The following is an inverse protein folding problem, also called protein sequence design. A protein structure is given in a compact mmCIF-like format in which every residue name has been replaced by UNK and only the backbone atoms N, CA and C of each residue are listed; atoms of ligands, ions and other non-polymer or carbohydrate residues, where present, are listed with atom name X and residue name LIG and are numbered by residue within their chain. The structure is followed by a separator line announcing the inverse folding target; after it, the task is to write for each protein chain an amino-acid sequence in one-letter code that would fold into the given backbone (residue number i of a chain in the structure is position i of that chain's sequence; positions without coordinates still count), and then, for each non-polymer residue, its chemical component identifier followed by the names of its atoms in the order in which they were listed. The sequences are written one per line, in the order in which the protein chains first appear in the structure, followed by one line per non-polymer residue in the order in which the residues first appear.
data_IF_293754480593
#
_entry.id   IF_293754480593
#
_cell.length_a   1.000
_cell.length_b   1.000
_cell.length_c   1.000
_cell.angle_alpha   90.00
_cell.angle_beta   90.00
_cell.angle_gamma   90.00
#
_symmetry.space_group_name_H-M   'P 1'
#
loop_
_entity.id
_entity.type
_entity.pdbx_description
1 polymer ?
#
# COMPACT_ATOMS: atom_id res chain seq x y z
N UNK A 1 -30.72 -1.08 -16.75
CA UNK A 1 -29.24 -0.36 -16.98
C UNK A 1 -28.10 -2.32 -16.99
N UNK A 2 -27.17 -1.88 -17.42
CA UNK A 2 -26.29 -2.84 -16.71
C UNK A 2 -25.31 -2.57 -15.64
N UNK A 3 -25.64 -3.52 -14.85
CA UNK A 3 -25.07 -2.86 -13.29
C UNK A 3 -23.84 -3.18 -13.40
N UNK A 4 -22.85 -1.84 -12.70
CA UNK A 4 -22.04 -1.04 -12.95
C UNK A 4 -21.13 -1.89 -11.12
N UNK A 5 -20.25 -1.38 -11.48
CA UNK A 5 -19.20 -2.00 -10.06
C UNK A 5 -17.83 -1.43 -10.26
N UNK A 6 -17.55 -0.94 -9.27
CA UNK A 6 -15.91 -0.40 -8.76
C UNK A 6 -14.95 -1.33 -8.88
N UNK A 7 -13.71 -0.99 -8.93
CA UNK A 7 -12.47 -1.82 -8.31
C UNK A 7 -11.82 -0.51 -7.97
N UNK A 8 -11.79 -0.81 -6.56
CA UNK A 8 -10.54 -0.31 -5.88
C UNK A 8 -9.36 -0.73 -5.21
N UNK A 9 -8.35 -0.06 -5.59
CA UNK A 9 -7.21 -0.22 -4.89
C UNK A 9 -7.20 0.49 -3.48
N UNK A 10 -7.40 0.00 -2.47
CA UNK A 10 -7.09 0.91 -1.18
C UNK A 10 -5.67 0.54 -1.02
N UNK A 11 -4.97 1.53 -1.21
CA UNK A 11 -3.65 1.13 -0.49
C UNK A 11 -2.84 1.91 0.60
N UNK A 12 -1.58 2.11 1.47
CA UNK A 12 -1.37 2.62 2.09
C UNK A 12 -1.19 4.07 2.20
N UNK A 13 -0.79 4.34 1.05
CA UNK A 13 -0.53 5.85 0.91
C UNK A 13 -1.17 6.55 -0.12
N UNK A 14 -1.55 5.85 -1.19
CA UNK A 14 -2.61 6.22 -2.14
C UNK A 14 -3.60 5.09 -2.45
N UNK A 15 -5.00 5.62 -3.16
CA UNK A 15 -6.00 4.42 -3.08
C UNK A 15 -5.95 5.17 -4.49
N UNK A 16 -6.81 4.48 -5.42
CA UNK A 16 -6.93 4.79 -6.73
C UNK A 16 -8.60 3.77 -7.03
N UNK A 17 -9.39 4.17 -7.59
CA UNK A 17 -10.76 3.70 -8.38
C UNK A 17 -10.94 3.69 -9.76
N UNK A 18 -11.15 2.64 -10.13
CA UNK A 18 -10.96 2.34 -11.58
C UNK A 18 -12.70 1.23 -11.94
N UNK A 19 -13.13 1.50 -13.70
CA UNK A 19 -14.53 1.12 -13.53
C UNK A 19 -13.67 0.28 -15.19
N UNK A 20 -15.02 -0.44 -15.55
CA UNK A 20 -14.85 -1.16 -17.30
C UNK A 20 -15.69 -0.36 -17.65
N UNK A 21 -15.69 0.18 -18.94
CA UNK A 21 -16.03 1.04 -19.81
C UNK A 21 -16.24 0.54 -21.46
N UNK A 22 -17.04 -0.52 -21.51
CA UNK A 22 -17.38 -1.52 -22.38
C UNK A 22 -16.45 -2.29 -21.70
N UNK A 23 -15.46 -2.67 -23.01
CA UNK A 23 -14.32 -3.72 -22.76
C UNK A 23 -13.14 -2.83 -22.71
N UNK A 24 -13.30 -2.04 -22.02
CA UNK A 24 -11.72 -1.09 -21.72
C UNK A 24 -11.66 -0.88 -20.13
N UNK A 25 -10.58 -1.68 -18.76
CA UNK A 25 -10.71 -0.90 -17.85
C UNK A 25 -10.49 0.32 -17.85
N UNK A 26 -10.98 1.89 -17.23
CA UNK A 26 -10.14 2.96 -17.17
C UNK A 26 -10.30 3.69 -15.65
N UNK A 27 -9.28 3.83 -15.54
CA UNK A 27 -9.17 4.70 -14.26
C UNK A 27 -9.84 5.98 -13.75
N UNK A 28 -10.67 6.39 -12.93
CA UNK A 28 -11.37 7.33 -12.71
C UNK A 28 -10.61 8.45 -12.12
N UNK A 29 -9.95 9.76 -12.45
CA UNK A 29 -9.26 10.39 -11.80
C UNK A 29 -10.41 11.16 -11.00
N UNK A 30 -9.54 11.48 -9.73
CA UNK A 30 -10.46 12.33 -8.46
C UNK A 30 -11.07 13.89 -8.97
N UNK A 31 -12.31 14.30 -8.37
CA UNK A 31 -12.58 15.46 -8.53
C UNK A 31 -11.73 16.86 -8.62
N UNK A 32 -9.88 16.14 -7.86
CA UNK A 32 -8.74 17.41 -7.97
C UNK A 32 -7.59 17.50 -9.11
N UNK A 33 -8.67 16.14 -10.39
CA UNK A 33 -7.94 15.77 -11.53
C UNK A 33 -6.76 15.26 -11.56
N UNK A 34 -6.34 14.34 -10.38
CA UNK A 34 -5.30 13.07 -9.91
C UNK A 34 -6.22 11.60 -10.36
N UNK A 35 -5.53 10.68 -11.01
CA UNK A 35 -5.67 9.21 -10.83
C UNK A 35 -5.43 8.74 -9.40
N UNK A 36 -4.28 9.52 -8.48
CA UNK A 36 -3.86 8.97 -7.32
C UNK A 36 -4.64 9.73 -6.42
N UNK A 37 -5.93 8.98 -5.46
CA UNK A 37 -6.20 9.80 -4.05
C UNK A 37 -4.88 9.79 -3.03
N UNK A 38 -4.64 10.52 -2.09
CA UNK A 38 -3.93 10.37 -1.24
C UNK A 38 -4.75 9.44 0.12
N UNK A 39 -4.30 8.60 0.67
CA UNK A 39 -4.93 7.49 1.65
C UNK A 39 -4.80 7.87 3.07
N UNK A 40 -5.28 10.00 2.79
CA UNK A 40 -5.00 10.75 4.20
C UNK A 40 -6.55 10.92 4.75
N UNK A 41 -6.84 11.35 5.63
CA UNK A 41 -7.67 11.63 6.42
C UNK A 41 -7.47 13.28 7.73
N UNK A 42 -8.12 14.02 7.37
CA UNK A 42 -8.01 15.02 8.59
C UNK A 42 -9.30 15.63 9.23
N UNK A 43 -8.70 16.06 10.21
CA UNK A 43 -9.88 16.14 11.19
C UNK A 43 -9.50 18.14 11.35
N UNK A 44 -10.58 19.04 11.10
CA UNK A 44 -10.08 20.27 11.19
C UNK A 44 -10.85 20.91 12.57
N UNK A 45 -10.27 21.94 12.83
CA UNK A 45 -11.06 22.34 14.27
C UNK A 45 -12.50 23.08 14.03
N UNK A 46 -12.60 23.18 13.08
CA UNK A 46 -14.28 23.75 12.48
C UNK A 46 -15.15 22.07 12.37
N UNK A 47 -14.49 21.18 12.78
CA UNK A 47 -15.28 19.53 12.49
C UNK A 47 -15.40 19.46 11.58
N UNK A 48 -14.64 19.95 10.01
CA UNK A 48 -14.64 19.54 8.54
C UNK A 48 -13.88 18.14 9.36
N UNK A 49 -14.00 17.62 7.78
CA UNK A 49 -13.42 16.37 7.83
C UNK A 49 -12.71 16.58 5.67
N UNK A 50 -11.63 16.15 5.91
CA UNK A 50 -10.95 16.83 4.67
C UNK A 50 -10.29 15.36 4.25
N UNK A 51 -10.36 14.87 3.52
CA UNK A 51 -9.91 13.55 2.46
C UNK A 51 -8.68 13.81 1.18
N UNK A 52 -7.77 12.94 1.02
CA UNK A 52 -6.94 12.91 0.06
C UNK A 52 -6.10 14.26 0.13
N UNK A 53 -6.37 14.58 -1.46
CA UNK A 53 -5.09 15.92 -1.18
C UNK A 53 -5.28 17.53 -0.32
N UNK A 54 -6.41 17.30 -0.23
CA UNK A 54 -6.69 18.70 0.59
C UNK A 54 -6.43 18.11 2.19
N UNK A 55 -6.50 16.87 2.25
CA UNK A 55 -6.08 16.28 3.97
C UNK A 55 -4.62 16.30 3.99
N UNK A 56 -4.31 15.80 2.53
CA UNK A 56 -2.11 16.09 2.87
C UNK A 56 -2.13 17.18 3.03
N UNK A 57 -2.62 18.62 2.26
CA UNK A 57 -1.29 19.59 1.98
C UNK A 57 -1.81 20.33 3.70
N UNK A 58 -2.80 20.03 4.63
CA UNK A 58 -2.82 20.68 5.88
C UNK A 58 -2.17 19.65 6.53
N UNK A 59 -1.09 18.89 6.25
CA UNK A 59 -0.98 17.53 7.20
C UNK A 59 0.32 18.46 8.65
N UNK A 60 0.80 19.36 7.33
CA UNK A 60 2.13 20.49 8.64
C UNK A 60 1.94 20.97 9.43
N UNK A 61 0.43 21.43 9.52
CA UNK A 61 -0.16 22.84 10.06
C UNK A 61 -0.85 22.18 11.08
N UNK A 62 -1.04 20.34 11.11
CA UNK A 62 -2.21 19.62 11.96
C UNK A 62 -2.36 18.03 12.33
N UNK A 63 -0.62 17.73 12.72
CA UNK A 63 -0.49 16.83 12.35
C UNK A 63 -0.96 15.35 13.25
N UNK A 64 -1.32 16.15 14.50
CA UNK A 64 -2.27 15.32 15.46
C UNK A 64 -3.49 14.75 14.72
N UNK A 65 -4.13 15.43 13.87
CA UNK A 65 -5.59 15.33 13.89
C UNK A 65 -5.55 14.86 12.32
N UNK A 66 -4.51 14.60 11.35
CA UNK A 66 -4.17 13.92 10.08
C UNK A 66 -4.19 12.68 10.26
N UNK A 67 -4.99 11.99 9.93
CA UNK A 67 -4.44 10.24 9.82
C UNK A 67 -3.91 10.06 8.77
N UNK A 68 -2.94 9.30 8.63
CA UNK A 68 -2.08 8.41 7.25
C UNK A 68 -2.03 7.06 7.42
N UNK A 69 -1.30 6.14 6.61
CA UNK A 69 -1.06 4.97 6.83
C UNK A 69 -1.56 4.28 7.62
N UNK A 70 -3.28 4.45 7.23
CA UNK A 70 -3.79 3.88 8.55
C UNK A 70 -4.41 2.35 8.23
N UNK A 71 -3.89 1.87 7.13
CA UNK A 71 -3.84 0.45 6.50
C UNK A 71 -3.19 -0.28 7.17
N UNK A 72 -2.09 0.19 8.17
CA UNK A 72 -1.06 -0.61 8.85
C UNK A 72 -1.38 -1.18 10.14
N UNK A 73 -2.71 -0.38 10.33
CA UNK A 73 -3.31 -0.77 11.82
C UNK A 73 -4.83 -1.05 11.59
N UNK A 74 -4.94 -1.61 10.39
CA UNK A 74 -6.06 -2.45 10.01
C UNK A 74 -6.57 -3.76 10.36
N UNK A 75 -7.04 -4.33 11.51
CA UNK A 75 -7.64 -5.74 11.88
C UNK A 75 -6.70 -6.09 13.16
N UNK A 76 -6.06 -4.94 13.55
CA UNK A 76 -4.74 -5.41 14.67
C UNK A 76 -4.70 -5.40 15.98
N UNK A 77 -4.03 -5.75 16.67
CA UNK A 77 -4.23 -5.04 18.11
C UNK A 77 -3.60 -4.36 18.94
N UNK A 78 -3.80 -3.17 19.54
CA UNK A 78 -2.25 -2.32 19.82
C UNK A 78 -1.30 -2.72 20.33
N UNK A 79 -0.78 -3.94 21.24
CA UNK A 79 0.19 -4.39 21.50
C UNK A 79 0.97 -4.88 20.30
N UNK A 80 0.49 -4.94 19.04
CA UNK A 80 0.93 -5.70 17.87
C UNK A 80 1.72 -4.72 16.74
N UNK A 81 1.40 -3.04 17.35
CA UNK A 81 1.57 -1.94 16.47
C UNK A 81 2.54 -1.00 17.08
N UNK A 82 3.33 -1.29 18.25
CA UNK A 82 3.97 -0.78 18.54
C UNK A 82 5.35 0.04 17.93
N UNK A 83 5.41 -0.70 16.70
CA UNK A 83 6.47 -0.13 15.72
C UNK A 83 6.34 1.37 14.96
N UNK A 84 4.70 0.49 14.69
CA UNK A 84 3.72 1.66 13.66
C UNK A 84 3.59 2.62 14.54
N UNK A 85 3.16 3.12 15.91
CA UNK A 85 2.88 4.24 16.56
C UNK A 85 4.03 5.18 16.62
N UNK A 86 5.10 4.56 16.44
CA UNK A 86 6.43 5.47 16.51
C UNK A 86 6.35 6.08 15.43
N UNK A 87 6.09 5.88 13.92
CA UNK A 87 5.95 6.15 13.07
C UNK A 87 4.74 7.48 12.91
N UNK A 88 4.28 7.64 13.65
CA UNK A 88 2.61 8.81 12.89
C UNK A 88 3.00 9.58 14.17
N UNK A 89 2.46 10.75 13.86
CA UNK A 89 2.39 11.94 14.93
C UNK A 89 1.00 12.12 15.86
N UNK A 90 -0.27 11.01 15.07
CA UNK A 90 -1.31 11.07 15.70
C UNK A 90 -1.36 10.20 16.68
N UNK A 91 -2.10 10.44 17.67
CA UNK A 91 -2.16 9.30 18.92
C UNK A 91 -2.97 7.88 18.65
N UNK A 92 -2.29 7.36 18.71
CA UNK A 92 -2.95 5.19 18.78
C UNK A 92 -3.26 4.88 20.29
N UNK A 93 -4.08 4.59 20.18
CA UNK A 93 -4.31 4.08 21.40
C UNK A 93 -5.11 2.20 21.76
N UNK A 94 -4.93 1.86 22.97
CA UNK A 94 -6.20 0.53 23.43
C UNK A 94 -6.98 0.68 23.21
N UNK A 95 -8.33 0.21 22.57
CA UNK A 95 -9.43 -0.31 22.41
C UNK A 95 -10.14 -1.15 23.04
N UNK A 96 -11.46 -0.99 22.89
CA UNK A 96 -12.15 -2.42 23.45
C UNK A 96 -10.92 -3.75 22.91
N UNK A 97 -10.88 -4.93 23.46
CA UNK A 97 -10.60 -5.94 23.48
C UNK A 97 -9.19 -5.91 22.72
N UNK A 98 -8.32 -4.73 22.91
CA UNK A 98 -7.17 -4.41 22.57
C UNK A 98 -7.49 -4.07 21.48
N UNK A 99 -7.97 -3.63 20.62
CA UNK A 99 -7.94 -2.94 19.22
C UNK A 99 -7.14 -1.84 18.69
N UNK A 100 -6.17 -1.56 17.98
CA UNK A 100 -5.82 -0.44 17.56
C UNK A 100 -6.60 0.24 17.18
N UNK A 101 -6.97 1.83 18.17
CA UNK A 101 -7.67 2.82 17.74
C UNK A 101 -7.22 3.97 17.92
N UNK A 102 -7.48 4.67 16.66
CA UNK A 102 -6.76 6.28 16.66
C UNK A 102 -7.62 7.38 17.32
N UNK A 103 -6.64 8.10 17.95
CA UNK A 103 -7.81 9.13 18.86
C UNK A 103 -7.37 10.40 18.20
N UNK A 104 -8.66 11.20 17.69
CA UNK A 104 -8.50 12.53 17.29
C UNK A 104 -9.45 13.58 17.49
N UNK A 105 -8.97 14.34 18.43
CA UNK A 105 -9.75 15.16 18.84
C UNK A 105 -10.81 15.02 20.40
N UNK A 106 -9.97 13.92 20.91
CA UNK A 106 -10.91 13.40 21.71
C UNK A 106 -11.57 12.23 21.42
N UNK A 107 -12.07 12.03 20.32
CA UNK A 107 -13.23 11.03 20.03
C UNK A 107 -12.08 9.50 19.33
N UNK A 108 -12.52 8.49 19.54
CA UNK A 108 -11.95 7.25 19.35
C UNK A 108 -12.37 6.75 18.03
N UNK A 109 -11.49 6.55 16.89
CA UNK A 109 -11.99 5.86 15.38
C UNK A 109 -11.21 4.29 15.14
N UNK A 110 -11.76 3.51 14.51
CA UNK A 110 -11.49 2.28 14.10
C UNK A 110 -10.69 2.57 12.89
N UNK A 111 -9.80 1.99 12.71
CA UNK A 111 -8.91 2.25 11.34
C UNK A 111 -9.74 2.07 10.03
N UNK A 112 -10.99 1.11 10.21
CA UNK A 112 -12.12 0.63 9.23
C UNK A 112 -12.66 2.05 9.08
N UNK A 113 -13.01 2.92 10.64
CA UNK A 113 -13.95 4.09 9.98
C UNK A 113 -13.25 5.46 9.06
N UNK A 114 -12.17 5.17 9.58
CA UNK A 114 -10.68 6.03 8.81
C UNK A 114 -10.71 5.53 7.01
N UNK A 115 -10.43 4.42 6.74
CA UNK A 115 -10.67 3.74 5.84
C UNK A 115 -11.85 3.64 5.05
N UNK A 116 -13.33 3.57 5.64
CA UNK A 116 -14.36 3.82 5.46
C UNK A 116 -14.18 5.44 4.01
N UNK A 117 -14.02 6.43 5.32
CA UNK A 117 -14.22 7.76 5.10
C UNK A 117 -12.83 7.92 3.65
N UNK A 118 -12.29 7.39 3.58
CA UNK A 118 -11.37 7.13 2.05
C UNK A 118 -11.80 6.53 0.86
N UNK A 119 -12.59 5.25 1.54
CA UNK A 119 -13.67 4.67 0.38
C UNK A 119 -14.73 5.70 -0.17
N UNK A 120 -15.06 6.14 0.64
CA UNK A 120 -16.49 7.15 0.46
C UNK A 120 -16.12 8.27 -0.68
N UNK A 121 -14.77 8.90 -0.38
CA UNK A 121 -14.66 9.89 -1.33
C UNK A 121 -13.99 9.27 -2.50
N UNK A 122 -13.55 8.23 -2.71
CA UNK A 122 -13.02 7.33 -3.74
C UNK A 122 -14.24 6.94 -4.91
N UNK A 123 -15.49 6.65 -4.36
CA UNK A 123 -16.85 6.24 -4.81
C UNK A 123 -17.48 8.03 -4.85
N UNK A 124 -17.69 8.60 -4.25
CA UNK A 124 -18.56 10.14 -4.28
C UNK A 124 -17.39 10.80 -5.59
N UNK A 125 -16.65 11.05 -5.67
CA UNK A 125 -15.84 11.05 -7.07
C UNK A 125 -15.78 10.12 -8.53
N UNK A 126 -15.85 9.12 -8.45
CA UNK A 126 -16.18 8.08 -9.02
C UNK A 126 -17.80 8.08 -9.88
N UNK A 127 -18.75 8.50 -8.50
CA UNK A 127 -20.22 8.79 -8.99
C UNK A 127 -20.18 9.82 -10.07
N UNK A 128 -19.65 11.54 -9.47
CA UNK A 128 -19.54 12.60 -10.38
C UNK A 128 -18.91 12.41 -11.21
N UNK A 129 -18.11 11.53 -11.72
CA UNK A 129 -17.41 11.39 -13.00
C UNK A 129 -18.65 10.65 -14.29
N UNK A 130 -19.10 9.42 -13.04
CA UNK A 130 -19.68 8.50 -14.24
C UNK A 130 -21.78 9.26 -14.31
N UNK A 131 -21.89 10.10 -13.48
CA UNK A 131 -23.18 10.86 -13.19
C UNK A 131 -24.34 9.89 -12.70
N UNK A 132 -23.98 8.74 -12.62
CA UNK A 132 -24.90 8.19 -11.52
C UNK A 132 -24.35 7.37 -10.39
N UNK A 133 -25.18 7.12 -9.68
CA UNK A 133 -24.54 6.04 -8.29
C UNK A 133 -24.38 4.70 -8.36
N UNK A 134 -23.18 4.44 -7.78
CA UNK A 134 -22.67 3.08 -7.63
C UNK A 134 -22.73 2.60 -6.64
N UNK A 135 -23.29 1.29 -6.36
CA UNK A 135 -22.37 1.08 -4.46
C UNK A 135 -22.28 -0.34 -4.90
N UNK A 136 -21.99 -0.70 -5.86
CA UNK A 136 -21.25 -2.18 -6.14
C UNK A 136 -19.74 -2.15 -6.04
N UNK A 137 -18.64 -2.93 -5.28
CA UNK A 137 -17.32 -2.62 -5.30
C UNK A 137 -16.39 -3.86 -5.17
N UNK A 138 -16.01 -3.92 -5.53
CA UNK A 138 -14.59 -4.79 -5.31
C UNK A 138 -13.41 -4.53 -4.92
N UNK A 139 -12.59 -4.39 -3.50
CA UNK A 139 -11.56 -3.73 -2.98
C UNK A 139 -10.65 -4.52 -2.74
N UNK A 140 -9.62 -4.46 -2.85
CA UNK A 140 -8.21 -4.94 -2.52
C UNK A 140 -7.15 -4.97 -1.22
N UNK A 141 -6.87 -6.21 -1.48
CA UNK A 141 -5.79 -6.06 0.11
C UNK A 141 -4.56 -6.91 -0.48
N UNK A 142 -4.05 -6.52 0.55
CA UNK A 142 -2.51 -7.52 0.34
C UNK A 142 -2.24 -8.85 0.62
N UNK A 143 -1.78 -9.15 -0.57
CA UNK A 143 -1.86 -11.10 -0.57
C UNK A 143 -1.67 -11.23 0.68
N UNK A 144 -1.12 -11.00 1.51
CA UNK A 144 -0.63 -11.94 2.97
C UNK A 144 -1.04 -11.28 4.13
N UNK A 145 -2.18 -10.46 3.97
CA UNK A 145 -3.46 -10.45 4.67
C UNK A 145 -3.59 -11.39 5.82
N UNK A 146 -3.74 -11.83 6.96
CA UNK A 146 -4.76 -12.69 7.31
C UNK A 146 -6.74 -11.79 8.06
N UNK A 147 -7.18 -12.92 8.28
CA UNK A 147 -8.38 -13.24 8.21
C UNK A 147 -9.18 -12.03 8.82
N UNK A 148 -8.60 -11.58 9.95
CA UNK A 148 -9.10 -9.96 10.55
C UNK A 148 -8.61 -8.94 9.53
N UNK A 149 -7.74 -8.94 9.07
CA UNK A 149 -7.28 -7.71 8.52
C UNK A 149 -8.13 -7.38 6.90
N UNK A 150 -8.33 -8.73 6.57
CA UNK A 150 -9.49 -8.92 6.00
C UNK A 150 -11.10 -8.68 5.82
N UNK A 151 -11.48 -9.03 7.09
CA UNK A 151 -12.51 -8.57 7.31
C UNK A 151 -12.53 -7.22 8.00
N UNK A 152 -11.56 -6.66 8.52
CA UNK A 152 -11.76 -5.48 8.65
C UNK A 152 -11.63 -4.67 7.18
N UNK A 153 -11.04 -4.93 6.60
CA UNK A 153 -10.78 -3.92 5.18
C UNK A 153 -12.48 -4.25 4.45
N UNK A 154 -13.21 -5.29 4.64
CA UNK A 154 -14.74 -5.41 4.19
C UNK A 154 -15.83 -4.55 4.88
N UNK A 155 -15.33 -4.21 6.65
CA UNK A 155 -16.00 -3.94 7.09
C UNK A 155 -15.78 -1.98 6.75
N UNK A 156 -14.96 -1.65 6.26
CA UNK A 156 -15.14 -0.36 6.06
C UNK A 156 -15.77 -0.02 4.95
N UNK A 157 -15.32 -1.02 4.09
CA UNK A 157 -16.53 -1.15 2.66
C UNK A 157 -17.98 -0.92 3.31
N UNK A 158 -19.06 -1.40 3.97
CA UNK A 158 -19.79 -2.02 4.72
C UNK A 158 -20.15 -0.27 5.36
N UNK A 159 -19.23 0.22 6.23
CA UNK A 159 -19.36 1.69 6.81
C UNK A 159 -19.50 2.89 5.92
N UNK A 160 -18.73 2.40 5.03
CA UNK A 160 -18.41 3.56 3.66
C UNK A 160 -20.03 3.42 2.90
N UNK A 161 -21.21 2.45 3.27
CA UNK A 161 -22.50 2.37 2.65
C UNK A 161 -22.11 1.35 1.23
N UNK A 162 -21.16 0.26 1.10
CA UNK A 162 -20.66 0.07 0.08
C UNK A 162 -21.21 -1.60 -0.55
N UNK A 163 -21.72 -2.26 -1.11
CA UNK A 163 -21.97 -3.29 -1.18
C UNK A 163 -20.71 -4.11 -1.78
N UNK A 164 -19.80 -4.65 -0.80
CA UNK A 164 -17.86 -5.38 -0.64
C UNK A 164 -19.01 -6.41 -1.62
N UNK A 165 -18.56 -6.75 -3.34
CA UNK A 165 -19.03 -7.98 -3.58
C UNK A 165 -17.76 -8.98 -3.44
N UNK A 166 -16.48 -7.98 -3.52
CA UNK A 166 -15.21 -9.35 -3.14
C UNK A 166 -13.98 -8.63 -2.36
N UNK A 167 -13.60 -8.91 -1.82
CA UNK A 167 -12.40 -8.72 -1.16
C UNK A 167 -11.23 -9.64 -2.47
N UNK A 168 -10.38 -8.79 -3.10
CA UNK A 168 -9.17 -8.96 -4.19
C UNK A 168 -7.79 -9.24 -3.82
N UNK A 169 -6.91 -10.48 -3.54
CA UNK A 169 -5.50 -10.06 -3.41
C UNK A 169 -4.85 -9.28 -3.99
N UNK A 170 -4.45 -7.80 -4.14
CA UNK A 170 -3.35 -7.14 -4.66
C UNK A 170 -2.72 -7.53 -6.14
N UNK A 171 -1.66 -8.53 -5.74
CA UNK A 171 -1.02 -9.29 -7.06
C UNK A 171 -2.15 -9.87 -7.69
N UNK A 172 -2.99 -10.87 -7.26
CA UNK A 172 -4.19 -10.82 -8.13
C UNK A 172 -4.54 -10.37 -8.84
N UNK A 173 -5.08 -9.21 -8.39
CA UNK A 173 -5.67 -7.88 -9.58
C UNK A 173 -4.96 -7.46 -10.17
N UNK A 174 -3.17 -7.53 -9.77
CA UNK A 174 -2.30 -6.80 -10.92
C UNK A 174 -2.71 -8.02 -12.35
N UNK A 175 -2.21 -9.53 -11.64
CA UNK A 175 -2.54 -10.41 -12.88
C UNK A 175 -3.32 -10.60 -13.90
N UNK A 176 -4.93 -9.86 -13.44
CA UNK A 176 -5.57 -9.72 -14.24
C UNK A 176 -5.76 -8.77 -15.20
N UNK A 177 -5.34 -7.68 -14.62
CA UNK A 177 -4.47 -6.63 -15.93
C UNK A 177 -3.67 -6.98 -16.76
N UNK A 178 -2.45 -7.48 -16.41
CA UNK A 178 -1.72 -7.75 -16.82
C UNK A 178 -2.21 -8.98 -18.12
N UNK A 179 -2.81 -10.09 -17.91
CA UNK A 179 -3.22 -11.24 -18.24
C UNK A 179 -4.54 -10.46 -19.50
N UNK A 180 -4.97 -10.01 -19.33
CA UNK A 180 -6.73 -9.91 -20.24
C UNK A 180 -6.44 -9.99 -21.32
N UNK A 181 -4.93 -9.24 -22.07
CA UNK A 181 -4.97 -9.13 -23.29
C UNK A 181 -3.87 -10.39 -24.40
N UNK A 182 -3.19 -11.23 -22.86
CA UNK A 182 -2.24 -12.56 -23.15
C UNK A 182 -3.33 -13.51 -23.44
N UNK A 183 -3.21 -14.04 -24.75
CA UNK A 183 -3.44 -15.78 -25.12
C UNK A 183 -2.51 -16.68 -24.89
N UNK A 184 -1.32 -16.72 -24.76
CA UNK A 184 -0.52 -17.54 -24.05
C UNK A 184 -0.31 -18.04 -22.59
N UNK A 185 -0.18 -19.14 -22.26
CA UNK A 185 0.27 -19.64 -20.83
C UNK A 185 1.60 -18.74 -20.43
N UNK A 186 1.68 -17.98 -19.75
CA UNK A 186 3.04 -17.64 -18.99
C UNK A 186 3.04 -17.75 -17.27
N UNK A 187 4.22 -18.54 -17.00
CA UNK A 187 4.45 -18.21 -15.49
C UNK A 187 4.78 -16.49 -14.78
N UNK A 188 3.91 -15.83 -14.15
CA UNK A 188 4.46 -15.02 -13.89
C UNK A 188 4.85 -14.22 -12.83
N UNK A 189 5.73 -13.78 -11.68
CA UNK A 189 5.91 -13.20 -10.69
C UNK A 189 5.21 -11.67 -10.63
N UNK A 190 4.26 -11.25 -9.64
CA UNK A 190 3.52 -9.93 -9.81
C UNK A 190 5.01 -10.06 -8.32
N UNK A 191 5.65 -8.93 -8.08
CA UNK A 191 6.28 -8.20 -7.19
C UNK A 191 5.78 -6.84 -6.52
N UNK A 192 4.97 -7.09 -5.67
CA UNK A 192 4.45 -5.72 -5.11
C UNK A 192 4.97 -5.15 -3.63
N UNK A 193 5.50 -3.72 -3.92
CA UNK A 193 6.47 -2.93 -2.85
C UNK A 193 5.40 -1.40 -3.32
N UNK A 194 4.42 -1.74 -1.93
CA UNK A 194 3.71 -0.36 -1.85
C UNK A 194 4.26 0.31 -0.83
N UNK A 195 3.66 1.45 -0.30
CA UNK A 195 4.52 2.00 1.24
C UNK A 195 4.07 1.53 2.13
N UNK A 196 3.57 0.46 2.08
CA UNK A 196 3.05 -0.25 3.67
C UNK A 196 3.53 -1.36 3.70
N UNK A 197 3.91 -2.40 2.85
CA UNK A 197 3.45 -3.85 2.57
C UNK A 197 4.29 -4.18 1.18
N UNK A 198 4.85 -5.38 1.45
CA UNK A 198 6.12 -6.20 0.49
C UNK A 198 5.11 -7.28 -0.21
N UNK A 199 4.58 -7.82 -1.36
CA UNK A 199 3.97 -8.93 -1.69
C UNK A 199 4.66 -9.32 -2.95
N UNK A 200 4.82 -11.24 -2.67
CA UNK A 200 5.60 -11.87 -4.00
C UNK A 200 4.07 -12.68 -4.23
N UNK A 201 3.90 -13.12 -5.90
CA UNK A 201 2.98 -14.11 -6.27
C UNK A 201 3.12 -14.37 -7.07
N UNK A 202 3.40 -16.34 -7.23
CA UNK A 202 3.92 -16.45 -8.76
C UNK A 202 2.63 -17.37 -9.30
N UNK A 203 2.33 -16.69 -10.74
CA UNK A 203 0.81 -16.92 -10.70
C UNK A 203 0.94 -17.91 -12.25
N UNK A 204 0.16 -18.85 -12.59
CA UNK A 204 0.06 -19.33 -13.90
C UNK A 204 -1.03 -19.03 -14.62
N UNK A 205 -0.67 -17.72 -15.39
CA UNK A 205 -2.06 -17.17 -16.23
C UNK A 205 -1.99 -17.46 -18.04
N UNK A 206 -3.33 -17.94 -18.52
CA UNK A 206 -3.74 -18.02 -19.68
C UNK A 206 -4.68 -18.85 -20.14
N UNK A 207 -5.16 -18.44 -21.27
CA UNK A 207 -6.51 -18.90 -21.87
C UNK A 207 -7.57 -18.65 -20.82
N UNK A 208 -7.80 -17.37 -20.33
CA UNK A 208 -8.91 -16.95 -19.41
C UNK A 208 -8.41 -17.20 -17.69
N UNK A 209 -7.67 -18.47 -17.79
CA UNK A 209 -7.33 -18.95 -16.32
C UNK A 209 -6.28 -17.44 -15.54
N UNK A 210 -5.80 -17.91 -13.87
CA UNK A 210 -5.53 -17.17 -13.44
C UNK A 210 -5.57 -17.78 -12.61
N UNK A 211 -4.24 -19.08 -11.86
CA UNK A 211 -3.84 -19.75 -10.84
C UNK A 211 -2.91 -19.14 -9.79
N UNK A 212 -3.11 -18.55 -8.80
CA UNK A 212 -1.92 -18.38 -8.00
C UNK A 212 -1.29 -19.38 -7.61
N UNK A 213 0.00 -20.12 -7.79
CA UNK A 213 1.13 -21.18 -7.56
C UNK A 213 1.38 -21.04 -6.13
N UNK A 214 1.93 -19.84 -5.74
CA UNK A 214 2.55 -19.59 -3.99
C UNK A 214 2.26 -17.75 -3.90
N UNK A 215 2.23 -17.48 -2.48
CA UNK A 215 2.37 -15.93 -2.51
C UNK A 215 3.01 -16.17 -1.11
N UNK A 216 3.88 -15.18 -0.98
CA UNK A 216 4.79 -14.53 0.07
C UNK A 216 4.94 -13.26 0.20
N UNK A 217 4.91 -12.59 1.57
CA UNK A 217 4.89 -11.37 1.43
C UNK A 217 5.69 -10.91 3.41
N UNK A 218 6.06 -9.57 3.73
CA UNK A 218 6.03 -9.23 4.45
C UNK A 218 4.91 -7.34 4.84
N UNK A 219 3.80 -7.76 5.96
CA UNK A 219 3.13 -6.89 5.55
C UNK A 219 3.49 -5.19 6.98
N UNK A 220 4.94 -5.05 7.06
CA UNK A 220 5.37 -4.33 7.48
C UNK A 220 6.57 -3.90 6.72
N UNK A 221 7.04 -3.93 5.25
CA UNK A 221 7.85 -3.31 4.64
C UNK A 221 7.48 -2.82 3.43
N UNK A 222 7.81 -1.51 3.35
CA UNK A 222 7.34 -0.73 2.23
C UNK A 222 7.77 0.94 1.92
N UNK A 223 7.31 1.31 1.10
CA UNK A 223 8.35 2.87 1.44
C UNK A 223 8.30 3.81 2.22
N UNK A 224 7.32 3.48 3.20
CA UNK A 224 7.39 4.68 4.45
C UNK A 224 8.44 3.68 5.35
N UNK A 225 8.92 2.86 5.37
CA UNK A 225 10.38 2.50 6.01
C UNK A 225 11.68 2.82 5.28
N UNK A 226 11.44 3.01 4.05
CA UNK A 226 12.27 3.95 3.23
C UNK A 226 12.85 5.20 3.66
N UNK A 227 11.36 5.68 3.86
CA UNK A 227 11.22 7.00 4.40
C UNK A 227 12.05 7.39 5.64
N UNK A 228 11.62 6.60 6.42
CA UNK A 228 11.94 6.12 8.19
C UNK A 228 13.78 6.38 7.80
N UNK A 229 14.36 5.12 7.48
CA UNK A 229 15.82 5.42 6.83
C UNK A 229 16.15 6.72 6.66
N UNK A 230 15.64 7.87 5.77
CA UNK A 230 16.35 8.77 5.67
C UNK A 230 15.96 9.89 6.37
N UNK A 231 14.60 10.33 6.95
CA UNK A 231 14.26 10.77 8.08
C UNK A 231 15.34 10.55 9.31
N UNK A 232 15.67 9.77 9.86
CA UNK A 232 16.45 9.06 10.82
C UNK A 232 17.95 9.49 10.39
N UNK A 233 18.25 9.00 9.71
CA UNK A 233 19.69 9.93 9.11
C UNK A 233 19.66 11.47 9.52
N UNK A 234 18.77 12.19 8.52
CA UNK A 234 18.63 13.36 8.01
C UNK A 234 18.66 14.39 9.52
N UNK A 235 17.85 13.59 10.75
CA UNK A 235 17.39 13.89 12.12
C UNK A 235 18.66 13.71 12.73
N UNK A 236 19.82 12.79 12.62
CA UNK A 236 20.54 12.56 12.83
C UNK A 236 21.85 13.35 12.55
N UNK A 237 21.97 13.66 11.55
CA UNK A 237 23.26 14.56 10.99
C UNK A 237 22.68 16.51 11.71
N UNK A 238 21.35 16.90 11.60
CA UNK A 238 21.22 17.83 12.04
C UNK A 238 21.14 17.88 13.71
N UNK A 239 21.19 16.46 14.29
CA UNK A 239 21.45 16.84 15.52
C UNK A 239 23.24 16.77 15.72
N UNK A 240 23.98 16.20 15.27
CA UNK A 240 25.30 16.32 15.56
C UNK A 240 25.54 17.98 14.80
N UNK A 241 24.84 18.73 14.35
CA UNK A 241 25.13 20.26 14.05
C UNK A 241 24.63 21.02 14.64
N UNK A 242 23.62 20.90 15.22
CA UNK A 242 22.46 21.93 15.90
C UNK A 242 22.56 21.32 17.17
N UNK A 243 22.69 19.83 17.80
CA UNK A 243 22.64 19.49 19.03
C UNK A 243 20.99 19.46 19.18
N UNK A 244 20.15 19.22 18.39
CA UNK A 244 18.62 19.65 18.70
C UNK A 244 18.29 18.23 17.84
N UNK A 245 17.53 17.66 18.43
CA UNK A 245 16.75 16.58 17.86
C UNK A 245 15.07 16.75 17.50
N UNK A 246 14.83 16.85 16.17
CA UNK A 246 13.92 17.31 15.40
C UNK A 246 12.96 16.14 15.30
N UNK A 247 13.18 15.24 16.11
CA UNK A 247 12.18 14.19 16.40
C UNK A 247 10.93 14.09 17.03
N UNK A 248 11.17 15.15 18.40
CA UNK A 248 10.75 15.44 19.10
C UNK A 248 9.92 16.85 19.17
N UNK A 249 9.81 17.13 17.91
CA UNK A 249 9.24 18.02 17.67
C UNK A 249 7.76 17.63 16.44
N UNK A 250 6.53 17.81 16.84
CA UNK A 250 5.75 17.16 15.80
C UNK A 250 5.58 17.82 14.40
N UNK A 251 5.85 18.62 14.33
CA UNK A 251 6.01 20.04 13.06
C UNK A 251 7.03 19.54 12.72
N UNK A 252 8.16 19.73 12.92
CA UNK A 252 9.23 19.26 12.34
C UNK A 252 9.38 18.08 11.54
N UNK A 253 9.12 17.30 12.75
CA UNK A 253 9.18 15.81 11.72
C UNK A 253 7.96 15.16 11.06
N UNK A 254 6.73 16.14 10.79
CA UNK A 254 6.10 15.74 9.61
C UNK A 254 6.82 16.40 8.41
N UNK A 255 7.17 17.87 8.33
CA UNK A 255 7.72 18.64 7.50
C UNK A 255 9.43 17.27 6.93
N UNK A 256 9.76 16.90 8.02
CA UNK A 256 11.08 16.03 7.57
C UNK A 256 10.38 14.90 6.73
N UNK A 257 9.51 14.18 7.14
CA UNK A 257 8.77 13.18 6.13
C UNK A 257 8.60 13.78 4.84
N UNK A 258 7.57 14.65 4.95
CA UNK A 258 7.27 14.88 3.56
C UNK A 258 8.37 15.54 2.58
N UNK A 259 9.54 16.10 2.86
CA UNK A 259 10.72 16.32 2.50
C UNK A 259 11.32 14.74 2.25
N UNK A 260 11.73 14.10 2.81
CA UNK A 260 12.23 12.61 2.76
C UNK A 260 11.70 11.82 2.26
N UNK A 261 10.36 11.85 2.08
CA UNK A 261 9.43 11.08 0.49
C UNK A 261 9.58 11.63 -0.86
N UNK A 262 9.70 12.86 -0.62
CA UNK A 262 10.22 13.66 -2.01
C UNK A 262 11.32 12.99 -2.47
N UNK A 263 12.08 13.06 -1.26
CA UNK A 263 13.73 12.83 -1.75
C UNK A 263 13.97 11.16 -2.22
N UNK A 264 13.44 10.40 -1.80
CA UNK A 264 13.44 9.25 -1.97
C UNK A 264 12.91 9.23 -3.22
N UNK A 265 11.80 10.10 -3.87
CA UNK A 265 11.25 9.88 -5.23
C UNK A 265 12.27 10.48 -5.99
N UNK A 266 12.76 11.61 -6.00
CA UNK A 266 13.62 12.39 -6.70
C UNK A 266 14.75 11.46 -6.81
N UNK A 267 15.59 10.67 -5.75
CA UNK A 267 16.38 10.03 -6.19
C UNK A 267 16.03 8.43 -7.00
N UNK A 268 15.00 8.26 -6.85
CA UNK A 268 14.48 7.04 -8.01
C UNK A 268 15.20 7.30 -9.45
N UNK A 269 15.13 8.71 -10.06
CA UNK A 269 15.70 9.80 -11.62
C UNK A 269 17.17 10.06 -11.23
N UNK A 270 17.28 10.95 -10.72
CA UNK A 270 18.21 11.87 -10.02
C UNK A 270 19.29 11.02 -9.57
N UNK A 271 21.17 11.09 -9.35
CA UNK A 271 21.64 10.49 -8.59
C UNK A 271 22.20 11.20 -7.47
N UNK A 272 21.18 12.55 -6.72
CA UNK A 272 21.49 13.68 -6.07
C UNK A 272 19.93 14.39 -6.27
N UNK A 273 19.92 14.94 -4.85
CA UNK A 273 18.80 16.00 -4.62
C UNK A 273 18.87 16.61 -3.23
N UNK A 274 18.48 17.60 -2.78
CA UNK A 274 19.15 18.54 -2.02
C UNK A 274 17.33 18.89 -1.04
N UNK A 275 17.40 18.52 0.15
CA UNK A 275 16.66 18.76 1.15
C UNK A 275 16.68 19.92 2.03
N UNK A 276 16.29 21.27 1.69
CA UNK A 276 16.09 22.19 2.17
C UNK A 276 14.85 22.14 2.99
N UNK A 277 15.13 22.91 4.19
CA UNK A 277 13.61 23.08 5.01
C UNK A 277 14.06 24.53 5.85
N UNK A 278 13.65 25.71 5.21
CA UNK A 278 14.23 26.40 6.27
C UNK A 278 13.17 26.78 7.75
N UNK A 279 13.99 27.75 8.61
CA UNK A 279 13.17 27.61 9.86
C UNK A 279 12.31 26.16 10.15
N UNK A 280 13.22 24.83 9.97
CA UNK A 280 12.47 24.08 10.75
C UNK A 280 12.44 23.75 12.37
N UNK A 281 13.23 24.46 12.96
CA UNK A 281 13.08 25.28 14.57
C UNK A 281 13.84 26.24 14.85
N UNK A 282 14.16 26.05 16.22
CA UNK A 282 14.40 27.52 16.42
C UNK A 282 15.37 27.10 18.06
N UNK A 283 16.32 27.93 18.47
CA UNK A 283 16.77 27.56 19.77
C UNK A 283 17.06 29.23 20.39
N UNK A 284 18.15 29.22 21.31
CA UNK A 284 18.10 30.84 22.42
C UNK A 284 19.14 31.85 21.22
N UNK A 285 19.95 31.16 20.12
CA UNK A 285 20.49 31.71 19.53
C UNK A 285 19.89 31.97 17.69
N UNK A 286 17.94 31.87 18.12
CA UNK A 286 17.40 32.51 16.75
C UNK A 286 16.88 30.69 15.77
N UNK A 287 16.16 31.19 14.56
CA UNK A 287 16.16 30.04 13.60
C UNK A 287 16.96 29.24 13.48
N UNK A 288 16.98 27.79 13.23
CA UNK A 288 17.29 27.43 12.56
C UNK A 288 16.98 26.41 10.80
N UNK A 289 18.04 26.41 10.20
CA UNK A 289 17.55 25.70 8.97
C UNK A 289 17.80 24.20 8.42
N UNK A 290 17.19 23.57 7.77
CA UNK A 290 18.42 21.88 7.64
C UNK A 290 18.36 22.34 6.09
N UNK A 291 19.44 22.21 5.76
CA UNK A 291 19.72 22.24 4.59
C UNK A 291 21.21 21.09 4.16
N UNK A 292 20.70 19.54 3.62
CA UNK A 292 21.86 18.55 3.49
C UNK A 292 21.53 18.13 2.01
N UNK A 293 22.25 17.45 1.23
CA UNK A 293 22.54 17.06 -0.02
C UNK A 293 22.74 15.38 0.53
N UNK A 294 21.38 15.07 -0.05
CA UNK A 294 21.74 13.40 -0.29
C UNK A 294 22.26 12.75 -1.66
N UNK A 295 23.10 11.67 -2.04
CA UNK A 295 23.22 11.09 -3.24
C UNK A 295 22.52 9.88 -3.10
N UNK A 296 21.69 9.26 -4.33
CA UNK A 296 21.49 7.94 -4.50
C UNK A 296 22.35 6.75 -3.58
N UNK A 297 23.63 7.14 -3.75
CA UNK A 297 24.35 5.47 -3.18
C UNK A 297 23.89 6.13 -1.73
N UNK A 298 24.13 6.72 -1.24
CA UNK A 298 23.80 7.38 0.41
C UNK A 298 22.81 6.44 0.96
N UNK A 299 21.75 7.24 0.19
CA UNK A 299 20.25 6.95 0.08
C UNK A 299 20.27 4.80 0.28
N UNK A 300 20.71 4.39 -0.99
CA UNK A 300 20.56 2.78 -1.12
C UNK A 300 21.34 2.16 0.32
N UNK A 301 22.63 2.73 0.18
CA UNK A 301 24.09 2.60 1.42
C UNK A 301 22.80 2.45 2.79
N UNK A 302 21.81 3.28 3.08
CA UNK A 302 21.28 3.45 4.70
C UNK A 302 19.86 2.57 4.58
N UNK A 303 19.45 2.06 3.30
CA UNK A 303 18.19 0.77 3.27
C UNK A 303 19.14 -0.28 2.89
N UNK A 304 19.95 -0.45 2.69
CA UNK A 304 21.04 -2.16 2.35
C UNK A 304 20.08 -3.40 3.52
N UNK A 305 19.41 -3.04 4.45
CA UNK A 305 18.97 -4.09 4.84
C UNK A 305 17.62 -4.39 4.49
N UNK A 306 16.91 -3.06 4.02
CA UNK A 306 15.48 -3.18 3.78
C UNK A 306 15.52 -3.98 2.05
N UNK A 307 16.59 -3.98 1.26
CA UNK A 307 16.27 -4.10 0.03
C UNK A 307 16.65 -5.91 0.31
N UNK A 308 17.43 -6.22 1.56
CA UNK A 308 17.96 -7.98 1.42
C UNK A 308 16.62 -8.14 1.94
N UNK A 309 16.11 -7.76 2.86
CA UNK A 309 14.88 -8.03 3.89
C UNK A 309 13.68 -8.71 2.32
N UNK A 310 13.63 -8.08 1.08
CA UNK A 310 12.66 -8.66 0.02
C UNK A 310 12.97 -9.47 -0.88
N UNK A 311 14.39 -10.37 -0.51
CA UNK A 311 14.45 -11.64 -1.08
C UNK A 311 14.34 -12.68 -0.31
N UNK A 312 13.63 -12.72 1.20
CA UNK A 312 13.02 -13.46 1.77
C UNK A 312 11.73 -14.48 0.92
N UNK A 313 10.98 -13.17 1.40
CA UNK A 313 9.55 -13.49 0.59
C UNK A 313 9.76 -14.31 -1.19
N UNK A 314 10.85 -13.45 -1.68
CA UNK A 314 10.81 -13.91 -3.13
C UNK A 314 11.26 -15.62 -3.25
N UNK A 315 12.15 -15.87 -2.38
CA UNK A 315 12.56 -16.90 -2.64
C UNK A 315 11.56 -18.08 -1.95
N UNK A 316 11.23 -18.10 -0.79
CA UNK A 316 10.03 -18.41 -0.27
C UNK A 316 9.32 -18.95 -1.02
N UNK A 317 8.44 -17.82 -2.15
CA UNK A 317 7.36 -18.15 -2.84
C UNK A 317 7.46 -18.80 -4.07
N UNK A 318 9.11 -19.25 -4.80
CA UNK A 318 9.78 -19.63 -5.63
C UNK A 318 9.73 -21.09 -4.96
N UNK A 319 10.27 -21.24 -3.86
CA UNK A 319 10.47 -22.36 -2.97
C UNK A 319 9.05 -23.63 -2.93
N UNK A 320 7.82 -22.63 -2.50
CA UNK A 320 6.62 -23.03 -2.02
C UNK A 320 5.74 -23.22 -3.88
N UNK A 321 6.25 -22.62 -4.58
CA UNK A 321 6.03 -23.26 -6.12
C UNK A 321 6.51 -24.01 -6.53
N UNK A 322 7.63 -24.81 -5.93
CA UNK A 322 8.63 -25.31 -6.62
C UNK A 322 9.29 -25.22 -7.92
N UNK A 323 10.09 -23.81 -8.35
CA UNK A 323 9.91 -23.09 -9.09
C UNK A 323 11.41 -22.51 -8.69
N UNK A 324 12.16 -22.55 -10.20
CA UNK A 324 13.89 -21.46 -10.01
C UNK A 324 13.42 -20.31 -10.71
N UNK A 325 14.39 -19.26 -10.45
CA UNK A 325 14.37 -17.92 -11.05
C UNK A 325 14.20 -18.12 -12.79
N UNK A 326 14.74 -19.15 -13.45
CA UNK A 326 14.53 -19.55 -14.84
C UNK A 326 13.02 -19.78 -15.15
N UNK A 327 12.22 -20.43 -14.61
CA UNK A 327 11.26 -20.68 -14.43
C UNK A 327 10.05 -19.92 -14.91
N UNK A 328 10.57 -18.61 -14.41
CA UNK A 328 9.18 -17.28 -14.58
C UNK A 328 9.56 -16.92 -15.75
N UNK A 329 8.59 -16.95 -16.19
CA UNK A 329 8.35 -15.96 -17.82
C UNK A 329 8.61 -14.34 -17.97
N UNK A 330 8.04 -13.76 -17.00
CA UNK A 330 7.45 -12.33 -16.98
C UNK A 330 7.95 -11.89 -15.25
N UNK A 331 8.66 -10.93 -15.34
CA UNK A 331 8.39 -10.45 -13.76
C UNK A 331 7.48 -8.63 -13.52
N UNK A 332 6.50 -8.49 -13.14
CA UNK A 332 5.59 -7.42 -13.29
C UNK A 332 5.78 -7.02 -11.42
N UNK A 333 6.49 -5.37 -11.83
CA UNK A 333 6.84 -4.95 -10.75
C UNK A 333 4.63 -3.79 -10.46
N UNK A 334 4.73 -3.76 -9.32
CA UNK A 334 3.51 -3.14 -8.76
C UNK A 334 3.73 -2.27 -7.76
N UNK A 335 3.46 -1.47 -7.48
CA UNK A 335 3.91 -0.47 -6.73
C UNK A 335 4.83 0.90 -6.66
N UNK A 336 4.28 1.70 -6.35
CA UNK A 336 5.12 2.81 -6.15
C UNK A 336 6.83 3.07 -5.96
N UNK A 337 7.00 1.66 -4.64
CA UNK A 337 8.16 1.77 -4.48
C UNK A 337 9.14 0.73 -5.30
N UNK A 338 8.57 0.44 -6.30
CA UNK A 338 9.34 -0.39 -7.55
C UNK A 338 10.11 0.42 -8.19
N UNK A 339 9.78 1.82 -8.38
CA UNK A 339 10.50 2.80 -9.20
C UNK A 339 11.71 2.87 -8.84
N UNK A 340 12.23 2.88 -7.64
CA UNK A 340 13.98 2.46 -7.02
C UNK A 340 14.63 1.82 -7.92
N UNK A 341 15.50 2.21 -8.57
CA UNK A 341 17.05 1.49 -9.17
C UNK A 341 17.67 0.43 -9.07
N UNK A 342 17.73 0.34 -7.21
CA UNK A 342 17.55 -0.82 -6.10
C UNK A 342 17.03 -2.01 -6.60
N UNK A 343 16.02 -1.77 -6.34
CA UNK A 343 14.88 -2.77 -6.31
C UNK A 343 14.72 -3.58 -7.99
N UNK A 344 14.18 -2.69 -8.92
CA UNK A 344 14.61 -3.29 -9.86
C UNK A 344 15.82 -3.95 -10.93
N UNK A 345 17.08 -3.59 -9.91
CA UNK A 345 18.44 -3.86 -9.78
C UNK A 345 18.35 -5.55 -9.42
N UNK A 346 17.78 -5.83 -8.12
CA UNK A 346 17.60 -7.33 -7.57
C UNK A 346 16.76 -7.62 -8.05
N UNK A 347 15.83 -7.07 -9.07
CA UNK A 347 14.90 -8.16 -9.82
C UNK A 347 15.65 -8.60 -11.05
N UNK A 348 16.60 -7.89 -11.52
CA UNK A 348 17.82 -8.30 -12.67
C UNK A 348 18.29 -9.55 -12.01
N UNK A 349 19.22 -9.07 -11.24
CA UNK A 349 20.34 -10.31 -10.56
C UNK A 349 19.47 -11.06 -9.95
N UNK A 350 18.55 -11.33 -9.58
CA UNK A 350 17.34 -12.75 -9.25
C UNK A 350 16.88 -13.48 -10.27
N UNK A 351 16.20 -13.05 -10.58
CA UNK A 351 15.72 -13.65 -12.44
C UNK A 351 16.78 -13.57 -13.77
N UNK A 352 17.44 -12.46 -13.66
CA UNK A 352 18.35 -12.67 -15.20
C UNK A 352 17.46 -11.68 -15.97
N UNK A 353 16.35 -11.19 -15.59
CA UNK A 353 15.57 -10.55 -17.09
C UNK A 353 15.23 -9.07 -16.84
N UNK A 354 14.94 -7.98 -17.54
CA UNK A 354 13.98 -6.99 -17.15
C UNK A 354 12.96 -7.07 -16.87
N UNK A 355 12.29 -6.35 -15.73
CA UNK A 355 11.09 -6.53 -15.29
C UNK A 355 9.66 -5.70 -16.31
N UNK A 356 8.61 -6.42 -16.69
CA UNK A 356 7.67 -5.82 -17.55
C UNK A 356 6.85 -4.74 -17.42
N UNK A 357 7.39 -3.52 -18.37
CA UNK A 357 6.92 -2.59 -18.71
C UNK A 357 5.32 -1.73 -19.03
N UNK A 358 5.14 -2.86 -19.25
CA UNK A 358 3.55 -2.77 -19.92
C UNK A 358 2.14 -2.49 -19.05
N UNK A 359 2.19 -2.26 -17.77
CA UNK A 359 1.78 -2.01 -16.88
C UNK A 359 2.07 -0.68 -15.84
N UNK A 360 1.75 -0.05 -15.47
CA UNK A 360 1.44 0.99 -14.54
C UNK A 360 1.26 0.98 -12.79
N UNK A 361 3.07 0.66 -12.86
CA UNK A 361 2.66 0.13 -10.85
C UNK A 361 1.68 0.33 -10.00
N UNK A 362 1.23 1.99 -10.60
CA UNK A 362 0.31 2.99 -9.62
C UNK A 362 -0.90 2.55 -10.18
N UNK A 363 -1.08 1.87 -11.39
CA UNK A 363 -2.59 1.83 -11.71
C UNK A 363 -3.26 0.65 -11.35
N UNK A 364 -2.28 -0.36 -11.86
CA UNK A 364 -2.68 -1.59 -12.35
C UNK A 364 -4.19 -2.65 -11.39
N UNK A 365 -3.87 -2.73 -10.60
CA UNK A 365 -4.35 -3.02 -9.10
C UNK A 365 -5.77 -3.16 -8.95
N UNK A 366 -5.68 -1.72 -9.32
CA UNK A 366 -7.60 -1.16 -9.29
C UNK A 366 -7.69 -1.37 -10.68
N UNK A 367 -6.80 -1.29 -11.75
CA UNK A 367 -7.68 -1.93 -13.08
C UNK A 367 -7.97 -3.63 -13.28
N UNK A 368 -6.91 -4.05 -12.36
CA UNK A 368 -7.44 -5.63 -12.05
C UNK A 368 -8.51 -5.95 -11.47
N UNK A 369 -9.06 -4.92 -10.31
CA UNK A 369 -10.05 -4.90 -9.57
C UNK A 369 -11.40 -4.47 -10.13
N UNK A 370 -10.85 -3.49 -11.28
CA UNK A 370 -12.37 -3.51 -11.83
C UNK A 370 -12.84 -4.59 -13.01
N UNK A 371 -11.96 -5.05 -13.39
CA UNK A 371 -11.99 -6.07 -14.19
C UNK A 371 -12.98 -7.33 -13.18
N UNK A 372 -12.57 -7.50 -12.90
CA UNK A 372 -12.91 -8.39 -11.28
C UNK A 372 -14.59 -8.27 -11.07
N UNK A 373 -14.71 -6.64 -10.99
CA UNK A 373 -16.08 -6.02 -10.62
C UNK A 373 -16.74 -6.58 -11.92
N UNK A 374 -15.95 -6.20 -12.71
CA UNK A 374 -17.15 -6.57 -14.23
C UNK A 374 -17.83 -8.04 -14.18
N UNK A 375 -16.76 -8.88 -13.81
CA UNK A 375 -16.15 -10.30 -14.07
C UNK A 375 -18.12 -10.65 -13.25
N UNK A 376 -17.99 -10.66 -12.05
CA UNK A 376 -19.06 -10.69 -10.88
C UNK A 376 -20.65 -9.94 -11.13
N UNK A 377 -20.48 -9.17 -11.73
CA UNK A 377 -21.87 -8.45 -12.68
C UNK A 377 -22.07 -8.65 -14.15
N UNK A 378 -21.40 -9.84 -14.38
CA UNK A 378 -21.61 -10.28 -15.69
C UNK A 378 -21.20 -9.93 -17.07
N UNK A 379 -20.19 -9.01 -16.63
CA UNK A 379 -19.75 -8.27 -18.04
C UNK A 379 -18.63 -8.63 -18.79
N UNK A 380 -18.06 -9.85 -18.44
CA UNK A 380 -16.64 -10.89 -18.96
C UNK A 380 -17.51 -11.71 -18.42
N UNK A 381 -17.54 -12.99 -20.34
CA UNK A 381 -17.61 -14.44 -19.70
C UNK A 381 -15.90 -14.80 -19.55
N UNK A 382 -15.80 -15.83 -19.10
CA UNK A 382 -14.61 -16.65 -19.79
C UNK A 382 -13.34 -16.08 -18.91
N UNK A 383 -13.31 -15.78 -17.51
CA UNK A 383 -12.31 -15.68 -16.71
C UNK A 383 -12.88 -16.58 -15.22
N UNK A 384 -11.62 -17.29 -15.33
CA UNK A 384 -11.62 -18.49 -14.40
C UNK A 384 -10.42 -17.85 -12.99
N UNK A 385 -10.41 -17.21 -11.84
CA UNK A 385 -9.65 -17.29 -10.94
C UNK A 385 -9.62 -18.45 -9.66
N UNK A 386 -8.39 -18.94 -9.25
CA UNK A 386 -7.94 -19.95 -8.47
C UNK A 386 -6.95 -19.21 -7.63
N UNK A 387 -7.24 -18.48 -6.56
CA UNK A 387 -6.51 -17.65 -5.47
C UNK A 387 -6.00 -19.10 -4.40
N UNK A 388 -5.30 -18.31 -3.55
CA UNK A 388 -4.81 -19.78 -2.47
C UNK A 388 -4.99 -18.85 -1.12
N UNK A 389 -4.71 -19.61 0.08
CA UNK A 389 -4.99 -18.88 1.23
C UNK A 389 -3.43 -18.94 1.73
N UNK A 390 -2.93 -17.47 2.35
CA UNK A 390 -1.54 -16.69 2.12
C UNK A 390 -0.55 -17.86 3.78
N UNK A 391 -2.12 -18.05 4.47
CA UNK A 391 -1.30 -18.56 6.22
C UNK A 391 -1.53 -20.06 6.21
N UNK A 392 -1.11 -20.85 6.57
CA UNK A 392 -1.75 -21.88 7.05
C UNK A 392 -2.88 -22.22 8.17
N UNK A 393 -3.79 -22.17 8.02
CA UNK A 393 -5.07 -22.46 9.35
C UNK A 393 -4.85 -23.71 10.09
N UNK A 394 -5.08 -23.33 11.19
CA UNK A 394 -4.70 -24.69 12.10
C UNK A 394 -5.11 -24.25 13.61
N UNK A 395 -5.48 -25.47 14.65
CA UNK A 395 -5.67 -25.66 16.37
C UNK A 395 -4.54 -25.56 17.12
N UNK A 396 -4.45 -24.72 18.03
CA UNK A 396 -3.75 -25.40 19.25
C UNK A 396 -4.11 -26.63 19.70
N UNK A 397 -2.98 -27.72 19.98
CA UNK A 397 -3.47 -28.89 20.54
C UNK A 397 -2.71 -28.97 21.95
N UNK A 398 -2.92 -30.12 22.68
CA UNK A 398 -2.03 -30.20 23.82
C UNK A 398 -0.96 -30.13 24.11
N UNK A 399 -0.38 -28.72 24.88
CA UNK A 399 0.48 -29.18 25.14
C UNK A 399 1.32 -27.56 23.72
N UNK A 400 0.87 -27.03 23.55
CA UNK A 400 0.75 -25.40 23.05
C UNK A 400 1.47 -25.89 21.47
N UNK A 401 1.21 -27.05 21.15
CA UNK A 401 1.52 -27.38 19.83
C UNK A 401 0.49 -26.69 18.84
N UNK A 402 0.89 -26.20 17.27
CA UNK A 402 0.38 -25.82 16.22
C UNK A 402 -0.21 -27.21 15.78
N UNK A 403 -1.06 -27.56 15.62
CA UNK A 403 -1.36 -28.87 14.15
C UNK A 403 -2.45 -27.45 12.92
N UNK A 404 -1.47 -27.90 12.03
CA UNK A 404 -1.86 -27.41 10.62
C UNK A 404 -3.22 -28.16 10.46
N UNK A 405 -3.68 -27.76 10.05
CA UNK A 405 -5.36 -28.25 9.31
C UNK A 405 -5.30 -27.80 7.28
N UNK A 406 -5.02 -26.55 7.47
CA UNK A 406 -4.97 -26.62 5.71
C UNK A 406 -3.73 -25.60 5.42
N UNK A 407 -2.91 -26.35 4.94
CA UNK A 407 -1.84 -26.08 4.38
C UNK A 407 -1.55 -24.84 3.55
N UNK A 408 -0.81 -23.43 3.92
CA UNK A 408 -0.84 -22.31 3.04
C UNK A 408 -0.58 -22.76 1.62
N UNK A 409 -0.89 -22.22 0.53
CA UNK A 409 -1.00 -22.06 -0.68
C UNK A 409 -1.81 -22.90 -0.98
N UNK A 410 -2.85 -23.51 -0.26
CA UNK A 410 -4.33 -24.12 -0.73
C UNK A 410 -5.08 -23.17 -1.10
N UNK A 411 -5.02 -23.90 -2.74
CA UNK A 411 -6.87 -23.19 -3.21
C UNK A 411 -8.09 -23.36 -2.70
#
# INVERSE_FOLDING_TARGET
MAKKALGIDLGTTNSVVAIMEGDRPTVIPNAEGSRLTPSVVAFTKDGQRLVGQLAKRQAILNPENTVFSIKRFMGRRYEEVQEEIKRVPYKVVSGPNNAARVEVMGKLYAPEEISAMILKKLVDDAERYLGERVTDVVITVPAYFNDAQRQATKTAGEIAGLNVLRIINEPTAASLAYGLDKKANATILVFDLGGGTFDVSILEVGEGVFEVRATSGDTHLGGDDFDKRLVDWVADEFMKEHGIDLRKDPQALQRLYEACEKAKCELSTLLETRISLPFITADASGPKHLDITVTRARFESLCSDLFERLKGPLFQALEDAKLTPKDIDEVVLVGGATRMPAVQKLVREVFGKEPCQGVNPDEVVAVGAAIQAAVLVGGYKDILLLDVVPISLGVEVKGGLFHKLIERNTT
#
